data_IF_659935132841
#
_entry.id   IF_659935132841
#
_cell.length_a   1.000
_cell.length_b   1.000
_cell.length_c   1.000
_cell.angle_alpha   90.00
_cell.angle_beta   90.00
_cell.angle_gamma   90.00
#
_symmetry.space_group_name_H-M   'P 1'
#
loop_
_entity.id
_entity.type
_entity.pdbx_description
1 polymer ?
2 non-polymer ?
3 non-polymer ?
4 water ?
#
# COMPACT_ATOMS: atom_id res chain seq x y z
N UNK A 1 3.57 12.52 -0.88
CA UNK A 1 2.82 11.51 -1.65
C UNK A 1 2.50 10.29 -0.78
N UNK A 2 1.45 9.51 -1.17
CA UNK A 2 1.11 8.32 -0.41
C UNK A 2 1.35 7.11 -1.30
N UNK A 3 1.72 6.01 -0.66
CA UNK A 3 1.95 4.75 -1.34
C UNK A 3 0.62 3.99 -1.26
N UNK A 4 0.25 3.37 -2.37
CA UNK A 4 -1.08 2.79 -2.51
C UNK A 4 -0.99 1.40 -3.14
N UNK A 5 -1.68 0.44 -2.55
CA UNK A 5 -1.86 -0.89 -3.16
C UNK A 5 -3.33 -1.02 -3.35
N UNK A 6 -3.76 -1.46 -4.53
CA UNK A 6 -5.19 -1.53 -4.80
C UNK A 6 -5.56 -2.69 -5.69
N UNK A 7 -6.79 -3.16 -5.54
CA UNK A 7 -7.29 -4.24 -6.37
C UNK A 7 -8.81 -4.25 -6.35
N UNK A 8 -9.41 -4.70 -7.45
CA UNK A 8 -10.86 -4.93 -7.51
C UNK A 8 -11.22 -6.40 -7.32
N UNK A 9 -8.16 -11.63 -9.22
CA UNK A 9 -7.72 -10.22 -9.21
C UNK A 9 -6.22 -10.10 -8.95
N UNK A 10 -5.63 -8.97 -9.45
CA UNK A 10 -4.22 -8.67 -9.26
C UNK A 10 -4.12 -7.46 -8.35
N UNK A 11 -3.20 -7.49 -7.39
CA UNK A 11 -2.89 -6.31 -6.61
C UNK A 11 -1.92 -5.46 -7.40
N UNK A 12 -2.22 -4.17 -7.53
CA UNK A 12 -1.33 -3.25 -8.24
C UNK A 12 -0.89 -2.15 -7.29
N UNK A 13 0.26 -1.53 -7.55
CA UNK A 13 0.72 -0.41 -6.69
C UNK A 13 0.78 0.93 -7.43
N UNK A 14 0.74 2.00 -6.66
CA UNK A 14 0.87 3.35 -7.18
C UNK A 14 1.55 4.22 -6.13
N UNK A 15 2.30 5.21 -6.59
CA UNK A 15 2.78 6.27 -5.72
C UNK A 15 2.16 7.56 -6.22
N UNK A 16 1.30 8.14 -5.42
CA UNK A 16 0.58 9.37 -5.70
C UNK A 16 1.07 10.51 -4.81
N UNK B 1 -16.40 -2.01 -5.70
CA UNK B 1 -15.48 -1.33 -4.78
C UNK B 1 -14.09 -1.88 -4.93
N UNK B 2 -13.09 -1.01 -4.53
CA UNK B 2 -11.68 -1.35 -4.55
C UNK B 2 -11.27 -1.72 -3.13
N UNK B 3 -10.30 -2.62 -2.99
CA UNK B 3 -9.62 -2.82 -1.73
C UNK B 3 -8.35 -1.98 -1.79
N UNK B 4 -8.07 -1.26 -0.71
CA UNK B 4 -6.99 -0.28 -0.66
C UNK B 4 -6.11 -0.47 0.55
N UNK B 5 -4.79 -0.50 0.34
CA UNK B 5 -3.81 -0.37 1.42
C UNK B 5 -3.13 0.92 1.13
N UNK B 6 -2.94 1.77 2.13
CA UNK B 6 -2.28 3.05 1.88
C UNK B 6 -1.45 3.52 3.07
N UNK B 7 -0.42 4.31 2.76
CA UNK B 7 0.46 4.86 3.78
C UNK B 7 1.21 6.07 3.25
N UNK B 8 1.62 6.94 4.16
CA UNK B 8 2.50 8.07 3.83
C UNK B 8 3.94 7.82 4.25
N UNK B 9 5.95 4.98 9.60
CA UNK B 9 4.67 5.03 8.87
C UNK B 9 3.90 3.76 9.10
N UNK B 10 2.53 3.88 9.14
CA UNK B 10 1.66 2.72 9.31
C UNK B 10 0.91 2.47 8.00
N UNK B 11 0.69 1.21 7.67
CA UNK B 11 -0.17 0.86 6.55
C UNK B 11 -1.59 0.72 7.07
N UNK B 12 -2.52 1.47 6.49
CA UNK B 12 -3.93 1.36 6.86
C UNK B 12 -4.69 0.74 5.69
N UNK B 13 -5.80 0.05 5.96
CA UNK B 13 -6.61 -0.50 4.85
C UNK B 13 -7.94 0.19 4.73
N UNK B 14 -8.51 0.14 3.53
CA UNK B 14 -9.85 0.65 3.31
C UNK B 14 -10.50 -0.09 2.15
N UNK B 15 -11.81 -0.19 2.22
CA UNK B 15 -12.61 -0.75 1.15
C UNK B 15 -13.51 0.35 0.64
N UNK B 16 -13.23 0.83 -0.57
CA UNK B 16 -14.05 1.90 -1.14
C UNK B 16 -14.91 1.36 -2.26
N UNK C 1 13.14 3.24 -8.52
CA UNK C 1 12.98 2.82 -7.14
C UNK C 1 11.94 1.70 -7.01
N UNK C 2 12.02 0.98 -5.84
CA UNK C 2 11.11 -0.09 -5.51
C UNK C 2 10.23 0.38 -4.37
N UNK C 3 8.98 -0.06 -4.36
CA UNK C 3 8.13 0.04 -3.18
C UNK C 3 8.23 -1.28 -2.44
N UNK C 4 8.38 -1.21 -1.12
CA UNK C 4 8.59 -2.38 -0.29
C UNK C 4 7.68 -2.33 0.93
N UNK C 5 6.99 -3.43 1.21
CA UNK C 5 6.25 -3.60 2.47
C UNK C 5 7.01 -4.68 3.16
N UNK C 6 7.26 -4.57 4.46
CA UNK C 6 8.06 -5.58 5.14
C UNK C 6 7.66 -5.72 6.60
N UNK C 7 7.94 -6.89 7.17
CA UNK C 7 7.61 -7.16 8.55
C UNK C 7 8.36 -8.38 9.06
N UNK C 8 8.69 -8.38 10.35
CA UNK C 8 9.24 -9.55 11.04
C UNK C 8 8.17 -10.38 11.72
N UNK C 9 3.46 -8.10 15.32
CA UNK C 9 4.19 -7.58 14.16
C UNK C 9 3.37 -6.57 13.38
N UNK C 10 4.07 -5.51 12.86
CA UNK C 10 3.42 -4.50 12.04
C UNK C 10 4.07 -4.49 10.66
N UNK C 11 3.24 -4.27 9.64
CA UNK C 11 3.72 -4.10 8.28
C UNK C 11 4.14 -2.65 8.10
N UNK C 12 5.40 -2.46 7.70
CA UNK C 12 5.94 -1.12 7.47
C UNK C 12 6.23 -0.94 5.99
N UNK C 13 6.19 0.29 5.48
CA UNK C 13 6.49 0.52 4.04
C UNK C 13 7.78 1.35 3.82
N UNK C 14 8.38 1.18 2.65
CA UNK C 14 9.52 1.98 2.24
C UNK C 14 9.48 2.19 0.73
N UNK C 15 10.04 3.31 0.29
CA UNK C 15 10.36 3.52 -1.11
C UNK C 15 11.85 3.73 -1.19
N UNK C 16 12.53 2.87 -1.91
CA UNK C 16 13.96 2.86 -2.14
C UNK C 16 14.25 3.09 -3.62
X LIG D 1 1.88 11.19 -9.31
X LIG D 1 2.00 12.03 -10.50
X LIG D 1 1.82 9.78 -9.71
X LIG D 1 3.03 11.40 -8.43
X LIG D 1 0.66 11.53 -8.59
X LIG E 1 -5.95 -12.56 -11.84
X LIG F 1 -17.21 3.29 1.37
X LIG F 1 -16.73 3.85 0.11
X LIG F 1 -17.55 1.88 1.19
X LIG F 1 -16.18 3.41 2.39
X LIG F 1 -18.39 4.04 1.80
X LIG G 1 4.65 4.01 12.70
X LIG H 1 15.94 6.37 -0.78
X LIG H 1 15.09 6.78 -1.90
X LIG H 1 16.89 5.40 -1.29
X LIG H 1 16.69 7.50 -0.25
X LIG H 1 15.11 5.83 0.30
X LIG I 1 5.49 -10.02 17.35
#
# INVERSE_FOLDING_TARGET
>A
AYLLFYTEAKVAXAVK
>B
AYLLFYTEAKVAXAVK
>C
AYLLFYTEAKVAXAVK
>D hetero
1 SO4 S O1 O2 O3 O4
>E hetero
1 CL CL
>F hetero
1 SO4 S O1 O2 O3 O4
>G hetero
1 CL CL
>H hetero
1 SO4 S O1 O2 O3 O4
>I hetero
1 CL CL
#
